data_IF_552088600368
#
_entry.id   IF_552088600368
#
_cell.length_a   1.000
_cell.length_b   1.000
_cell.length_c   1.000
_cell.angle_alpha   90.00
_cell.angle_beta   90.00
_cell.angle_gamma   90.00
#
_symmetry.space_group_name_H-M   'P 1'
#
loop_
_entity.id
_entity.type
_entity.pdbx_description
1 polymer ?
#
# COMPACT_ATOMS: atom_id res chain seq x y z
N UNK A 1 -59.02 -15.84 -4.19
CA UNK A 1 -58.32 -17.48 -4.40
C UNK A 1 -56.74 -17.49 -3.20
N UNK A 2 -56.60 -17.87 -2.06
CA UNK A 2 -55.96 -18.52 -1.34
C UNK A 2 -54.55 -17.91 -1.29
N UNK A 3 -54.40 -17.35 0.07
CA UNK A 3 -53.16 -17.77 0.99
C UNK A 3 -52.33 -18.89 0.71
N UNK A 4 -51.46 -18.76 0.64
CA UNK A 4 -50.37 -19.73 0.34
C UNK A 4 -48.76 -19.06 1.51
N UNK A 5 -49.14 -19.76 2.27
CA UNK A 5 -48.29 -19.59 3.46
C UNK A 5 -47.24 -21.40 3.18
N UNK A 6 -45.94 -21.15 3.06
CA UNK A 6 -45.04 -22.25 3.07
C UNK A 6 -43.39 -22.04 3.66
N UNK A 7 -42.72 -21.85 4.56
CA UNK A 7 -42.05 -22.05 4.88
C UNK A 7 -40.36 -22.18 4.42
N UNK A 8 -39.62 -21.64 4.59
CA UNK A 8 -38.08 -21.37 4.67
C UNK A 8 -37.08 -22.16 5.78
N UNK A 9 -36.58 -23.23 5.71
CA UNK A 9 -36.54 -23.93 7.06
C UNK A 9 -34.77 -23.15 7.18
N UNK A 10 -34.90 -23.00 8.51
CA UNK A 10 -32.95 -22.96 9.36
C UNK A 10 -32.82 -23.79 9.04
N UNK A 11 -31.25 -23.45 8.46
CA UNK A 11 -29.95 -24.90 8.33
C UNK A 11 -29.38 -24.59 9.77
N UNK A 12 -29.80 -24.85 10.77
CA UNK A 12 -28.53 -24.76 11.90
C UNK A 12 -27.48 -25.81 11.41
N UNK A 13 -26.04 -24.97 10.64
CA UNK A 13 -24.97 -25.30 10.67
C UNK A 13 -24.44 -25.55 12.06
N UNK A 14 -24.39 -26.93 12.71
CA UNK A 14 -23.92 -27.54 14.15
C UNK A 14 -21.97 -27.40 13.98
N UNK A 15 -21.30 -26.22 14.64
CA UNK A 15 -20.20 -26.51 14.90
C UNK A 15 -19.47 -27.47 15.39
N UNK A 16 -19.18 -28.54 15.43
CA UNK A 16 -18.13 -29.33 16.57
C UNK A 16 -17.47 -28.89 17.00
N UNK A 17 -17.05 -28.48 18.38
CA UNK A 17 -16.15 -28.22 19.17
C UNK A 17 -15.08 -29.56 19.52
N UNK A 18 -14.23 -29.36 18.49
CA UNK A 18 -12.62 -30.92 19.15
C UNK A 18 -11.84 -29.96 20.39
N UNK A 19 -12.49 -31.17 21.40
CA UNK A 19 -11.57 -30.71 22.89
C UNK A 19 -10.12 -31.17 22.53
N UNK A 20 -9.04 -30.34 22.66
CA UNK A 20 -7.63 -30.37 22.35
C UNK A 20 -7.18 -30.58 24.03
N UNK A 21 -6.69 -32.51 24.31
CA UNK A 21 -5.84 -32.69 25.60
C UNK A 21 -4.58 -31.72 25.26
N UNK A 22 -4.11 -31.54 26.89
CA UNK A 22 -2.96 -31.17 26.75
C UNK A 22 -2.50 -31.74 28.46
N UNK A 23 -1.51 -32.60 27.70
CA UNK A 23 -0.61 -33.56 28.65
C UNK A 23 0.08 -32.93 29.45
N UNK A 24 -0.30 -33.14 30.96
CA UNK A 24 0.64 -32.61 31.79
C UNK A 24 2.22 -33.64 32.59
N UNK A 25 3.38 -33.29 31.72
CA UNK A 25 4.70 -34.63 32.32
C UNK A 25 5.52 -33.21 33.67
N UNK A 26 5.64 -34.20 34.10
CA UNK A 26 6.02 -34.00 35.78
C UNK A 26 7.51 -34.75 35.24
N UNK A 27 8.71 -33.76 35.80
CA UNK A 27 9.51 -34.28 35.69
C UNK A 27 10.45 -33.69 37.31
N UNK A 28 10.72 -34.65 38.25
CA UNK A 28 11.66 -34.42 39.10
C UNK A 28 12.91 -35.15 39.14
N UNK A 29 13.85 -34.44 39.76
CA UNK A 29 15.63 -35.16 39.99
C UNK A 29 16.35 -34.35 40.88
N UNK A 30 16.19 -35.04 42.93
CA UNK A 30 17.46 -34.85 43.43
C UNK A 30 18.77 -35.27 43.14
N UNK A 31 19.76 -34.77 43.60
CA UNK A 31 20.95 -35.81 44.13
C UNK A 31 21.37 -34.70 45.33
N UNK A 32 21.77 -35.74 45.91
CA UNK A 32 22.77 -35.42 47.53
C UNK A 32 24.06 -35.94 47.28
N UNK A 33 25.04 -34.96 47.85
CA UNK A 33 26.73 -35.56 48.18
C UNK A 33 26.86 -35.09 49.59
N UNK A 34 27.53 -36.74 50.18
CA UNK A 34 28.55 -36.23 51.78
C UNK A 34 29.81 -36.91 51.46
N UNK A 35 30.30 -36.33 52.58
CA UNK A 35 31.64 -36.41 53.07
C UNK A 35 32.27 -36.15 54.51
N UNK A 36 32.25 -37.32 55.00
CA UNK A 36 33.34 -37.31 56.36
C UNK A 36 34.80 -37.18 56.35
N UNK A 37 35.30 -36.90 57.25
CA UNK A 37 36.67 -37.35 57.94
C UNK A 37 37.03 -37.04 59.46
N UNK A 38 37.71 -38.14 59.96
CA UNK A 38 38.47 -38.29 61.07
C UNK A 38 39.39 -37.71 61.82
N UNK A 39 39.57 -37.92 63.33
CA UNK A 39 40.46 -36.60 63.69
C UNK A 39 41.86 -37.86 64.28
N UNK A 40 42.96 -37.48 64.78
CA UNK A 40 43.51 -38.37 65.70
C UNK A 40 44.39 -37.26 66.97
N UNK A 41 44.68 -37.94 67.60
CA UNK A 41 45.50 -37.28 69.16
C UNK A 41 46.71 -37.77 70.02
N UNK A 42 47.39 -37.33 70.19
CA UNK A 42 48.50 -38.00 70.81
C UNK A 42 49.25 -37.34 72.11
N UNK A 43 49.70 -37.83 73.24
CA UNK A 43 49.90 -37.58 74.32
C UNK A 43 51.23 -37.36 74.95
N UNK A 44 52.06 -36.28 75.83
CA UNK A 44 53.11 -36.42 76.24
C UNK A 44 53.32 -36.47 77.81
N UNK A 45 54.43 -37.11 78.20
CA UNK A 45 54.57 -37.41 79.36
C UNK A 45 56.05 -36.45 80.17
N UNK A 46 55.51 -36.03 81.57
CA UNK A 46 57.00 -35.17 82.15
C UNK A 46 57.57 -35.91 82.92
N UNK A 47 59.38 -35.74 83.06
CA UNK A 47 59.89 -36.03 84.22
C UNK A 47 60.43 -34.29 85.37
N UNK A 48 60.41 -35.09 86.14
CA UNK A 48 61.09 -34.27 87.60
C UNK A 48 62.30 -33.98 88.08
N UNK A 49 62.38 -33.04 88.22
CA UNK A 49 63.66 -32.36 89.43
C UNK A 49 64.32 -32.94 90.29
N UNK A 50 65.95 -32.41 90.51
CA UNK A 50 66.52 -32.60 91.74
C UNK A 50 67.46 -31.78 91.98
N UNK A 51 67.49 -31.41 93.51
CA UNK A 51 67.60 -30.20 94.64
C UNK A 51 69.20 -30.33 94.76
N UNK A 52 69.81 -29.12 95.02
CA UNK A 52 70.92 -28.85 95.46
C UNK A 52 71.14 -27.48 96.62
N UNK A 53 70.44 -27.83 97.59
CA UNK A 53 70.44 -26.94 98.50
C UNK A 53 71.39 -26.37 99.76
N UNK A 54 72.12 -27.41 100.26
CA UNK A 54 72.63 -27.48 101.07
C UNK A 54 74.27 -26.52 101.58
N UNK A 55 74.52 -26.13 100.73
CA UNK A 55 76.14 -24.93 100.70
C UNK A 55 75.65 -24.22 100.26
N UNK A 56 75.40 -23.23 100.98
CA UNK A 56 74.62 -21.21 100.62
C UNK A 56 74.71 -20.87 101.65
N UNK A 57 75.04 -20.79 102.85
CA UNK A 57 75.08 -20.08 104.04
C UNK A 57 76.84 -20.05 104.95
N UNK A 58 77.37 -19.81 104.64
CA UNK A 58 78.81 -20.07 104.77
C UNK A 58 79.60 -18.27 104.59
N UNK A 59 79.77 -18.00 105.79
CA UNK A 59 80.14 -16.49 105.88
C UNK A 59 81.47 -16.14 104.49
N UNK A 60 82.23 -16.57 104.21
CA UNK A 60 82.53 -16.93 103.17
C UNK A 60 82.46 -16.88 101.92
N UNK A 61 81.32 -17.58 101.48
CA UNK A 61 80.43 -17.77 100.23
C UNK A 61 80.01 -16.01 100.21
N UNK A 62 79.08 -15.83 101.25
CA UNK A 62 78.64 -14.36 101.15
C UNK A 62 79.16 -13.23 100.92
N UNK A 63 80.80 -13.08 101.34
CA UNK A 63 81.84 -12.75 100.95
C UNK A 63 82.54 -12.12 99.41
N UNK A 64 82.68 -13.44 99.13
CA UNK A 64 83.08 -13.52 97.51
C UNK A 64 82.01 -13.31 96.85
N UNK A 65 80.45 -13.58 97.17
CA UNK A 65 79.56 -12.61 96.58
C UNK A 65 79.09 -11.57 96.43
N UNK A 66 79.82 -10.95 97.42
CA UNK A 66 79.87 -9.48 97.74
C UNK A 66 81.12 -9.03 97.07
N UNK A 67 82.07 -9.41 96.64
CA UNK A 67 83.25 -8.68 96.65
C UNK A 67 83.48 -9.24 94.48
N UNK A 68 82.85 -9.75 94.41
CA UNK A 68 82.48 -10.01 92.81
C UNK A 68 81.21 -8.78 92.47
N UNK A 69 80.29 -8.63 92.94
CA UNK A 69 79.14 -7.96 93.53
C UNK A 69 79.60 -6.40 92.93
N UNK A 70 80.79 -6.19 93.87
CA UNK A 70 81.39 -4.63 93.99
C UNK A 70 82.81 -4.74 93.22
N UNK A 71 82.95 -6.10 92.54
CA UNK A 71 84.59 -5.55 92.11
C UNK A 71 85.54 -5.50 92.52
N UNK A 72 86.07 -5.51 93.48
CA UNK A 72 87.00 -5.55 94.71
C UNK A 72 88.00 -6.80 94.80
N UNK A 73 89.05 -6.44 94.94
CA UNK A 73 90.40 -7.73 95.26
C UNK A 73 91.36 -7.24 96.04
N UNK A 74 91.37 -7.31 96.87
CA UNK A 74 92.78 -7.23 97.92
C UNK A 74 93.93 -8.09 98.02
N UNK A 75 94.98 -7.71 97.62
CA UNK A 75 96.14 -8.32 97.44
C UNK A 75 97.07 -8.18 98.61
N UNK A 76 97.19 -9.21 99.83
CA UNK A 76 98.11 -9.34 100.57
C UNK A 76 99.45 -10.23 100.52
N UNK A 77 100.76 -10.09 100.67
CA UNK A 77 101.81 -10.42 101.21
C UNK A 77 102.37 -10.96 102.67
N UNK A 78 102.21 -11.92 102.31
CA UNK A 78 103.07 -12.57 103.48
C UNK A 78 104.12 -13.03 103.64
N UNK A 79 105.41 -12.91 104.21
CA UNK A 79 106.80 -13.96 103.63
C UNK A 79 106.98 -13.54 105.35
N UNK A 80 107.21 -15.25 105.69
CA UNK A 80 107.36 -16.32 107.44
C UNK A 80 108.33 -17.35 107.18
N UNK A 81 109.27 -16.67 107.66
CA UNK A 81 110.93 -17.00 108.07
C UNK A 81 110.55 -18.06 109.04
N UNK A 82 111.03 -19.32 108.71
CA UNK A 82 111.00 -20.60 109.69
C UNK A 82 111.90 -20.65 111.02
N UNK A 83 111.17 -20.51 112.34
CA UNK A 83 111.54 -21.09 113.68
C UNK A 83 110.33 -20.56 114.56
N UNK A 84 109.08 -21.04 114.20
CA UNK A 84 107.97 -21.28 115.34
C UNK A 84 107.64 -23.03 115.42
N UNK A 85 107.33 -22.60 116.87
CA UNK A 85 107.24 -24.20 117.38
C UNK A 85 105.71 -24.72 116.89
N UNK A 86 105.95 -25.88 117.52
CA UNK A 86 104.90 -27.04 117.13
C UNK A 86 102.91 -26.35 117.19
N UNK A 87 103.02 -25.24 118.52
CA UNK A 87 101.75 -24.59 119.00
C UNK A 87 101.01 -24.05 117.22
N UNK A 88 101.81 -23.25 116.68
CA UNK A 88 101.23 -22.41 115.70
C UNK A 88 100.94 -22.99 114.10
N UNK A 89 101.30 -24.30 114.05
CA UNK A 89 101.08 -24.77 112.87
C UNK A 89 99.43 -25.32 112.33
N UNK A 90 98.72 -25.32 113.50
CA UNK A 90 97.59 -25.67 113.63
C UNK A 90 96.44 -24.49 112.74
N UNK A 91 97.44 -23.35 113.26
CA UNK A 91 96.67 -22.06 113.01
C UNK A 91 96.49 -21.48 111.59
N UNK A 92 97.87 -21.80 110.98
CA UNK A 92 98.20 -21.74 109.33
C UNK A 92 97.51 -22.82 108.82
N UNK A 93 97.70 -24.33 109.12
CA UNK A 93 96.45 -24.91 108.27
C UNK A 93 95.55 -24.62 108.35
N UNK A 94 94.72 -23.75 109.27
CA UNK A 94 93.32 -23.37 109.39
C UNK A 94 92.99 -22.25 108.37
N UNK A 95 94.14 -21.64 107.83
CA UNK A 95 94.35 -20.19 107.35
C UNK A 95 94.08 -20.80 105.98
N UNK A 96 95.30 -21.58 105.60
CA UNK A 96 95.06 -22.13 104.08
C UNK A 96 94.10 -22.76 103.42
N UNK A 97 93.78 -23.92 104.68
CA UNK A 97 92.44 -24.50 104.28
C UNK A 97 91.14 -22.92 103.85
N UNK A 98 90.88 -22.02 104.54
CA UNK A 98 90.08 -21.52 104.13
C UNK A 98 90.46 -20.56 102.93
N UNK A 99 91.99 -20.40 102.44
CA UNK A 99 92.18 -19.52 100.88
C UNK A 99 92.09 -20.47 99.92
N UNK A 100 92.18 -21.46 100.36
CA UNK A 100 92.10 -22.58 99.40
C UNK A 100 90.53 -23.03 98.80
N UNK A 101 89.77 -22.73 99.75
CA UNK A 101 87.87 -22.55 100.38
C UNK A 101 87.86 -21.48 99.19
N UNK A 102 88.44 -19.80 99.66
CA UNK A 102 88.24 -19.17 98.56
C UNK A 102 88.54 -18.88 97.33
N UNK A 103 89.73 -19.44 96.84
CA UNK A 103 90.27 -19.65 95.38
C UNK A 103 89.23 -20.32 94.73
N UNK A 104 88.70 -21.23 95.22
CA UNK A 104 88.27 -22.75 95.07
C UNK A 104 86.50 -21.36 94.40
N UNK A 105 85.80 -21.01 95.47
CA UNK A 105 84.60 -20.42 95.34
C UNK A 105 84.85 -19.12 94.44
N UNK A 106 85.64 -18.50 94.44
CA UNK A 106 86.13 -17.37 93.33
C UNK A 106 85.78 -18.10 91.77
N UNK A 107 86.41 -18.78 91.48
CA UNK A 107 86.00 -19.68 90.19
C UNK A 107 84.97 -20.41 89.99
N UNK A 108 84.22 -20.74 90.75
CA UNK A 108 82.64 -21.45 90.93
C UNK A 108 82.27 -19.82 90.61
N UNK A 109 82.15 -18.76 91.39
CA UNK A 109 81.52 -17.65 90.55
C UNK A 109 81.72 -17.43 89.27
N UNK A 110 83.01 -16.68 89.21
CA UNK A 110 83.60 -16.67 87.58
C UNK A 110 82.46 -17.59 86.30
N UNK A 111 82.61 -18.47 86.73
CA UNK A 111 81.83 -19.70 85.98
C UNK A 111 80.20 -19.21 86.21
N UNK A 112 80.11 -19.26 87.26
CA UNK A 112 78.01 -18.76 87.08
C UNK A 112 78.07 -17.89 86.21
N UNK A 113 78.95 -16.60 86.61
CA UNK A 113 78.74 -15.17 85.94
C UNK A 113 78.85 -15.74 84.10
N UNK A 114 79.67 -16.15 83.61
CA UNK A 114 80.04 -16.49 82.50
C UNK A 114 78.38 -17.31 81.97
N UNK A 115 78.11 -18.54 82.32
CA UNK A 115 76.83 -19.36 82.39
C UNK A 115 76.04 -17.88 82.40
N UNK A 116 75.14 -16.87 83.33
CA UNK A 116 74.47 -16.44 83.36
C UNK A 116 74.43 -15.27 82.00
N UNK A 117 75.55 -14.75 81.87
CA UNK A 117 75.52 -14.17 80.17
C UNK A 117 75.32 -14.85 79.00
N UNK A 118 75.49 -16.15 79.04
CA UNK A 118 75.40 -17.17 77.98
C UNK A 118 73.84 -17.38 77.59
N UNK A 119 72.92 -17.45 79.04
CA UNK A 119 71.79 -17.72 79.71
C UNK A 119 70.88 -16.56 78.53
N UNK A 120 71.69 -15.25 79.07
CA UNK A 120 71.04 -13.96 78.91
C UNK A 120 71.03 -13.80 77.07
N UNK A 121 71.89 -13.87 76.63
CA UNK A 121 71.99 -14.15 75.00
C UNK A 121 71.16 -14.99 74.58
N UNK A 122 71.23 -16.26 74.90
CA UNK A 122 70.31 -17.29 74.26
C UNK A 122 69.12 -16.83 74.32
N UNK A 123 68.44 -16.33 75.93
CA UNK A 123 67.33 -15.86 76.10
C UNK A 123 66.49 -14.58 75.00
N UNK A 124 67.72 -14.03 74.90
CA UNK A 124 67.52 -12.47 74.02
C UNK A 124 67.14 -13.24 72.50
N UNK A 125 68.20 -14.11 72.12
CA UNK A 125 67.95 -14.61 70.36
C UNK A 125 66.59 -15.18 70.48
N UNK A 126 66.23 -16.34 71.22
CA UNK A 126 65.07 -16.93 71.84
C UNK A 126 63.67 -15.44 71.27
N UNK A 127 64.01 -14.85 72.19
CA UNK A 127 62.98 -13.75 72.10
C UNK A 127 62.82 -13.20 70.73
N UNK A 128 63.96 -12.23 70.03
CA UNK A 128 64.00 -12.16 69.01
C UNK A 128 63.18 -12.91 67.92
N UNK A 129 63.84 -14.36 67.60
CA UNK A 129 62.87 -15.49 67.13
C UNK A 129 61.76 -15.67 67.33
N UNK A 130 60.99 -15.85 68.00
CA UNK A 130 60.03 -15.45 68.87
C UNK A 130 58.90 -14.48 68.33
N UNK A 131 59.60 -13.15 68.35
CA UNK A 131 59.13 -11.78 68.17
C UNK A 131 58.80 -11.96 65.96
N UNK A 132 59.90 -12.64 65.51
CA UNK A 132 59.43 -12.83 64.06
C UNK A 132 58.71 -13.49 63.77
N UNK A 133 58.19 -14.82 64.65
CA UNK A 133 57.41 -15.78 63.93
C UNK A 133 56.32 -15.08 64.39
N UNK A 134 55.86 -14.33 65.43
CA UNK A 134 55.05 -13.69 65.88
C UNK A 134 53.82 -12.68 64.79
N UNK A 135 55.53 -11.51 63.89
CA UNK A 135 55.07 -10.83 62.96
C UNK A 135 54.69 -11.52 61.60
N UNK A 136 55.54 -12.77 61.49
CA UNK A 136 54.61 -13.31 60.34
C UNK A 136 53.81 -13.96 60.19
N UNK A 137 53.37 -14.37 61.54
CA UNK A 137 52.06 -15.15 61.47
C UNK A 137 50.98 -13.68 61.33
N UNK A 138 51.26 -12.67 61.72
CA UNK A 138 50.42 -11.50 61.37
C UNK A 138 50.38 -11.10 60.34
N UNK A 139 51.28 -10.84 59.69
CA UNK A 139 51.49 -10.48 58.19
C UNK A 139 50.63 -12.00 57.29
N UNK A 140 50.87 -12.85 58.05
CA UNK A 140 50.01 -14.34 57.09
C UNK A 140 48.40 -13.99 57.27
N UNK A 141 48.15 -13.48 58.43
CA UNK A 141 46.89 -13.55 59.00
C UNK A 141 46.15 -12.24 58.47
N UNK A 142 46.92 -10.99 58.49
CA UNK A 142 45.82 -9.96 57.50
C UNK A 142 46.18 -10.23 56.00
N UNK A 143 47.13 -10.72 55.65
CA UNK A 143 46.82 -11.40 53.76
C UNK A 143 45.12 -12.27 53.77
N UNK A 144 45.69 -13.42 54.41
CA UNK A 144 44.38 -13.82 54.42
C UNK A 144 43.12 -13.25 55.00
N UNK A 145 43.11 -12.30 55.46
CA UNK A 145 42.15 -11.42 55.65
C UNK A 145 41.41 -10.74 54.38
N UNK A 146 42.89 -9.62 53.65
CA UNK A 146 42.61 -9.08 52.90
C UNK A 146 42.52 -10.10 51.48
N UNK A 147 42.63 -11.39 51.21
CA UNK A 147 42.32 -12.11 50.09
C UNK A 147 40.72 -12.60 50.20
N UNK A 148 40.14 -12.89 51.79
CA UNK A 148 38.83 -12.94 52.11
C UNK A 148 37.66 -11.89 51.80
N UNK A 149 38.55 -10.52 51.77
CA UNK A 149 38.22 -9.55 51.47
C UNK A 149 37.57 -9.00 50.43
N UNK A 150 38.71 -9.37 49.43
CA UNK A 150 38.66 -9.39 48.09
C UNK A 150 37.55 -10.33 47.48
N UNK A 151 37.20 -11.75 47.99
CA UNK A 151 36.40 -12.98 47.48
C UNK A 151 34.93 -12.00 47.57
N UNK A 152 34.68 -11.30 49.40
CA UNK A 152 33.30 -11.02 48.97
C UNK A 152 33.24 -9.72 48.02
N UNK A 153 34.02 -8.77 47.91
CA UNK A 153 34.22 -7.60 46.93
C UNK A 153 33.37 -8.61 45.83
N UNK A 154 33.92 -8.94 45.31
CA UNK A 154 33.57 -9.84 43.55
C UNK A 154 32.45 -10.61 43.93
N UNK A 155 31.88 -11.33 44.73
CA UNK A 155 30.89 -11.97 45.41
C UNK A 155 29.48 -10.53 45.27
N UNK A 156 29.62 -9.30 46.16
CA UNK A 156 28.93 -8.20 45.90
C UNK A 156 28.87 -7.86 44.42
N UNK A 157 30.11 -7.21 43.64
CA UNK A 157 30.39 -7.14 42.55
C UNK A 157 29.27 -8.09 41.43
N UNK A 158 29.83 -9.29 41.50
CA UNK A 158 29.01 -10.09 40.57
C UNK A 158 27.15 -10.18 40.87
N UNK A 159 26.63 -10.19 42.28
CA UNK A 159 25.30 -9.97 42.58
C UNK A 159 24.86 -8.52 41.88
N UNK A 160 25.83 -7.46 41.75
CA UNK A 160 25.24 -5.95 41.20
C UNK A 160 24.97 -6.01 39.96
N UNK A 161 26.00 -6.66 39.33
CA UNK A 161 26.00 -7.39 37.45
C UNK A 161 25.29 -7.82 37.36
N UNK A 162 24.36 -9.08 37.86
CA UNK A 162 23.84 -9.43 37.92
C UNK A 162 21.89 -8.73 37.83
N UNK A 163 21.94 -7.77 39.62
CA UNK A 163 20.85 -7.15 39.50
C UNK A 163 20.91 -6.47 38.36
N UNK A 164 21.57 -5.47 37.76
CA UNK A 164 21.80 -4.60 37.20
C UNK A 164 21.06 -4.89 35.59
N UNK A 165 21.95 -6.44 35.35
CA UNK A 165 21.10 -6.94 34.22
C UNK A 165 19.97 -7.25 34.47
N UNK A 166 19.14 -7.47 35.46
CA UNK A 166 17.71 -8.03 35.74
C UNK A 166 16.99 -6.47 35.72
N UNK A 167 16.80 -5.62 36.31
CA UNK A 167 16.46 -4.17 36.22
C UNK A 167 16.63 -3.89 34.86
N UNK A 168 17.71 -3.60 33.80
CA UNK A 168 17.67 -3.47 32.39
C UNK A 168 17.04 -4.37 31.54
N UNK A 169 16.60 -5.62 32.18
CA UNK A 169 15.94 -6.63 31.33
C UNK A 169 14.18 -6.10 31.56
N UNK A 170 14.28 -6.05 33.02
CA UNK A 170 12.74 -5.48 33.16
C UNK A 170 12.26 -3.89 32.54
N UNK A 171 13.32 -3.22 32.19
CA UNK A 171 13.09 -2.15 31.71
C UNK A 171 12.52 -1.60 30.40
N UNK A 172 13.46 -3.22 29.66
CA UNK A 172 13.14 -3.03 28.06
C UNK A 172 12.31 -4.02 27.74
N UNK A 173 11.67 -4.86 29.16
CA UNK A 173 10.22 -5.50 29.04
C UNK A 173 9.00 -4.57 28.95
N UNK A 174 9.19 -3.64 29.88
CA UNK A 174 8.41 -2.60 30.12
C UNK A 174 8.08 -1.72 28.95
N UNK A 175 9.11 -1.16 28.57
CA UNK A 175 8.84 -0.61 27.09
C UNK A 175 8.57 -1.05 26.06
N UNK A 176 8.66 -2.30 25.47
CA UNK A 176 8.43 -3.56 24.60
C UNK A 176 6.86 -3.12 24.98
N UNK A 177 6.54 -3.53 26.00
CA UNK A 177 4.90 -3.92 26.41
C UNK A 177 4.27 -2.58 26.51
N UNK A 178 4.64 -1.11 26.65
CA UNK A 178 4.13 -0.15 26.26
C UNK A 178 4.13 0.27 24.94
N UNK A 179 5.46 0.21 23.70
CA UNK A 179 5.15 -0.03 22.55
C UNK A 179 3.97 -1.27 21.95
N UNK A 180 4.19 -2.29 22.29
CA UNK A 180 2.27 -2.94 21.92
C UNK A 180 0.93 -2.85 22.27
N UNK A 181 0.74 -1.75 23.33
CA UNK A 181 -0.06 -1.13 23.97
C UNK A 181 -0.57 0.08 22.92
N UNK A 182 0.53 0.73 23.36
CA UNK A 182 -0.01 2.09 21.93
C UNK A 182 -0.08 1.19 20.59
N UNK A 183 0.51 0.67 20.11
CA UNK A 183 0.00 0.25 18.95
C UNK A 183 -1.37 -0.30 18.40
N UNK A 184 -1.17 -1.45 19.85
CA UNK A 184 -2.80 -1.91 20.23
C UNK A 184 -3.85 -0.78 20.04
N UNK A 185 -3.53 0.15 20.51
CA UNK A 185 -4.57 1.03 20.86
C UNK A 185 -4.69 1.98 19.74
N UNK A 186 -3.52 2.19 18.82
CA UNK A 186 -3.84 2.81 17.53
C UNK A 186 -4.41 2.00 16.12
N UNK A 187 -4.22 0.62 16.11
CA UNK A 187 -5.21 -0.18 15.36
C UNK A 187 -6.40 -0.38 15.59
N UNK A 188 -7.03 0.04 16.90
CA UNK A 188 -8.21 0.01 17.67
C UNK A 188 -8.67 1.70 17.14
N UNK A 189 -7.93 2.82 16.90
CA UNK A 189 -8.57 3.77 16.57
C UNK A 189 -8.80 3.58 14.69
N UNK A 190 -7.90 3.13 14.00
CA UNK A 190 -7.59 2.98 12.85
C UNK A 190 -8.77 2.69 12.34
N UNK A 191 -9.22 1.02 13.08
CA UNK A 191 -10.86 0.45 12.74
C UNK A 191 -11.76 0.98 12.94
N UNK A 192 -11.71 2.09 13.94
CA UNK A 192 -12.78 3.00 14.10
C UNK A 192 -13.09 3.81 13.02
N UNK A 193 -12.08 4.69 13.07
CA UNK A 193 -12.25 5.62 11.75
C UNK A 193 -12.82 5.01 10.72
N UNK A 194 -11.85 3.76 10.29
CA UNK A 194 -12.83 2.77 9.00
C UNK A 194 -13.62 2.54 9.20
N UNK A 195 -14.81 2.14 10.12
CA UNK A 195 -16.08 1.94 10.12
C UNK A 195 -16.68 3.34 10.27
N UNK A 196 -16.40 4.67 10.37
CA UNK A 196 -16.94 6.13 10.32
C UNK A 196 -16.89 6.28 8.92
N UNK A 197 -15.31 5.91 8.04
CA UNK A 197 -15.39 6.58 6.60
C UNK A 197 -16.04 5.63 5.62
N UNK A 198 -16.76 4.32 6.39
CA UNK A 198 -17.53 3.43 5.29
C UNK A 198 -18.69 3.63 5.49
N UNK A 199 -19.29 4.31 6.64
CA UNK A 199 -20.57 5.12 7.12
C UNK A 199 -20.99 6.06 6.48
N UNK A 200 -19.92 7.21 6.45
CA UNK A 200 -19.81 8.25 6.01
C UNK A 200 -20.60 8.06 4.47
N UNK A 201 -19.38 7.28 3.68
CA UNK A 201 -19.62 7.15 2.34
C UNK A 201 -21.22 6.96 2.07
N UNK A 202 -21.47 5.49 2.80
CA UNK A 202 -22.67 5.50 2.51
C UNK A 202 -23.94 6.31 2.73
N UNK A 203 -23.79 7.66 3.78
CA UNK A 203 -24.43 8.22 3.91
C UNK A 203 -24.58 9.31 2.46
N UNK A 204 -23.38 9.44 2.16
CA UNK A 204 -22.90 10.69 1.00
C UNK A 204 -23.59 10.07 -0.22
N UNK A 205 -23.70 8.45 -0.50
CA UNK A 205 -24.39 7.95 -1.76
C UNK A 205 -25.71 8.02 -1.18
N UNK A 206 -26.25 7.64 -0.02
CA UNK A 206 -27.61 7.71 -0.05
C UNK A 206 -28.30 9.24 -0.43
N UNK A 207 -27.38 10.11 -0.03
CA UNK A 207 -27.46 11.59 -0.50
C UNK A 207 -27.76 11.56 -1.84
N UNK A 208 -26.54 11.35 -2.48
CA UNK A 208 -26.33 11.54 -4.12
C UNK A 208 -27.66 10.99 -4.45
N UNK A 209 -27.73 10.27 -4.21
CA UNK A 209 -29.36 9.07 -4.69
C UNK A 209 -30.24 9.54 -4.77
N UNK A 210 -30.76 10.62 -3.68
CA UNK A 210 -32.12 11.01 -3.79
C UNK A 210 -31.59 12.24 -4.06
N UNK A 211 -30.83 12.59 -4.15
CA UNK A 211 -30.39 14.62 -5.09
C UNK A 211 -30.66 14.05 -6.69
N UNK A 212 -30.06 12.83 -6.76
CA UNK A 212 -30.83 12.63 -8.23
C UNK A 212 -31.88 12.27 -8.95
N UNK A 213 -32.71 11.32 -7.67
CA UNK A 213 -34.15 11.22 -7.72
C UNK A 213 -34.89 12.22 -7.69
N UNK A 214 -34.79 13.13 -7.13
CA UNK A 214 -35.53 14.75 -6.17
C UNK A 214 -35.37 15.39 -8.37
N UNK A 215 -33.88 15.60 -8.72
CA UNK A 215 -33.81 16.28 -10.08
C UNK A 215 -34.65 15.57 -11.20
N UNK A 216 -35.04 13.82 -11.11
CA UNK A 216 -35.21 13.10 -12.34
C UNK A 216 -36.90 13.29 -12.20
N UNK A 217 -37.26 13.76 -10.91
CA UNK A 217 -38.97 14.19 -10.72
C UNK A 217 -39.67 15.32 -11.18
N UNK A 218 -38.27 16.42 -10.81
CA UNK A 218 -38.76 17.82 -11.66
C UNK A 218 -38.64 17.58 -13.19
N UNK A 219 -37.82 16.58 -13.82
CA UNK A 219 -37.26 16.62 -14.99
C UNK A 219 -39.66 15.76 -15.56
N UNK A 220 -39.84 14.80 -14.96
CA UNK A 220 -41.00 14.38 -15.07
C UNK A 220 -41.89 15.09 -15.63
N UNK A 221 -41.95 16.20 -15.27
CA UNK A 221 -43.66 17.02 -15.81
C UNK A 221 -43.04 17.58 -16.56
N UNK A 222 -41.67 18.10 -16.82
CA UNK A 222 -41.29 18.63 -17.95
C UNK A 222 -41.18 17.48 -19.48
N UNK A 223 -41.17 16.19 -19.10
CA UNK A 223 -40.68 15.19 -20.38
C UNK A 223 -42.25 14.85 -20.50
N UNK A 224 -43.72 14.98 -19.66
CA UNK A 224 -44.89 14.30 -20.10
C UNK A 224 -45.31 16.16 -20.88
N UNK A 225 -45.30 17.16 -20.46
CA UNK A 225 -45.22 18.58 -21.67
C UNK A 225 -44.79 18.11 -22.60
N UNK A 226 -43.76 18.14 -22.48
CA UNK A 226 -42.62 17.91 -24.33
C UNK A 226 -43.47 16.96 -24.77
N UNK A 227 -43.86 15.52 -24.35
CA UNK A 227 -44.70 14.43 -25.04
C UNK A 227 -46.03 14.90 -25.67
N UNK A 228 -46.73 15.72 -24.93
CA UNK A 228 -48.09 16.39 -25.12
C UNK A 228 -47.94 17.19 -26.49
N UNK A 229 -46.33 17.86 -26.22
CA UNK A 229 -46.44 19.17 -27.72
C UNK A 229 -46.08 18.25 -28.73
N UNK A 230 -44.86 17.12 -28.70
CA UNK A 230 -44.80 16.12 -29.38
C UNK A 230 -45.93 15.22 -30.08
N UNK A 231 -46.89 15.10 -29.60
CA UNK A 231 -47.91 14.57 -30.48
C UNK A 231 -48.23 15.30 -30.59
N UNK A 232 -49.07 16.60 -30.12
CA UNK A 232 -50.00 17.74 -31.08
C UNK A 232 -49.09 17.92 -32.33
N UNK A 233 -48.11 18.26 -32.22
CA UNK A 233 -47.08 18.03 -33.38
C UNK A 233 -47.08 17.37 -34.69
N UNK A 234 -47.32 15.92 -33.97
CA UNK A 234 -47.04 14.66 -34.85
C UNK A 234 -48.78 14.64 -36.03
N UNK A 235 -49.56 15.02 -34.85
CA UNK A 235 -51.19 14.94 -35.37
C UNK A 235 -51.34 16.23 -36.58
N UNK A 236 -50.66 17.43 -36.28
CA UNK A 236 -50.77 18.41 -37.03
C UNK A 236 -50.18 18.02 -38.16
N UNK A 237 -48.90 17.61 -38.38
CA UNK A 237 -47.64 16.94 -39.47
C UNK A 237 -48.58 15.95 -40.05
N UNK A 238 -48.83 15.13 -39.59
CA UNK A 238 -50.16 13.52 -40.61
C UNK A 238 -51.17 14.58 -41.12
N UNK A 239 -52.20 14.77 -40.61
CA UNK A 239 -52.41 16.21 -41.14
C UNK A 239 -52.47 17.04 -42.49
N UNK A 240 -51.25 17.92 -41.88
CA UNK A 240 -50.65 18.07 -43.05
C UNK A 240 -50.13 17.47 -44.54
N UNK A 241 -49.71 16.20 -44.01
CA UNK A 241 -49.33 14.86 -45.24
C UNK A 241 -50.52 14.64 -45.77
N UNK A 242 -52.00 14.33 -45.23
CA UNK A 242 -52.75 14.10 -45.76
C UNK A 242 -53.24 15.22 -46.74
N UNK A 243 -53.32 16.01 -46.19
CA UNK A 243 -53.48 17.74 -47.30
C UNK A 243 -53.60 17.66 -48.18
N UNK A 244 -51.74 17.67 -48.06
CA UNK A 244 -51.06 17.59 -49.37
C UNK A 244 -51.28 16.37 -50.73
N UNK A 245 -51.31 15.26 -50.12
CA UNK A 245 -51.61 14.04 -50.99
C UNK A 245 -53.05 14.46 -51.62
N UNK A 246 -53.94 14.75 -50.97
CA UNK A 246 -55.20 15.19 -51.50
C UNK A 246 -55.48 15.82 -52.78
N UNK A 247 -54.02 17.30 -52.45
CA UNK A 247 -54.44 18.36 -53.08
C UNK A 247 -53.14 17.81 -54.77
N UNK A 248 -52.52 16.49 -54.45
CA UNK A 248 -52.08 15.84 -55.60
C UNK A 248 -53.11 15.17 -56.11
N UNK A 249 -54.48 14.58 -55.78
CA UNK A 249 -55.46 14.13 -56.50
C UNK A 249 -55.25 12.19 -56.39
N UNK A 250 -54.85 12.02 -54.87
CA UNK A 250 -54.85 10.92 -55.27
C UNK A 250 -55.41 9.84 -53.84
N UNK A 251 -56.57 9.41 -54.05
CA UNK A 251 -57.46 8.35 -53.15
C UNK A 251 -56.70 7.97 -52.10
N UNK A 252 -57.40 8.87 -50.89
CA UNK A 252 -56.81 8.67 -49.31
C UNK A 252 -57.85 7.65 -48.57
N UNK A 253 -57.50 6.74 -48.47
CA UNK A 253 -58.15 5.99 -47.28
C UNK A 253 -57.88 6.37 -45.90
N UNK A 254 -59.43 6.51 -45.27
CA UNK A 254 -59.29 7.05 -43.88
C UNK A 254 -58.57 6.33 -42.68
N UNK A 255 -57.67 4.77 -42.74
CA UNK A 255 -57.13 3.90 -42.40
C UNK A 255 -55.69 4.12 -42.93
N UNK A 256 -55.55 5.17 -43.96
CA UNK A 256 -54.28 4.90 -44.05
C UNK A 256 -52.92 6.09 -43.22
N UNK A 257 -52.09 4.41 -43.13
CA UNK A 257 -50.92 5.25 -42.16
C UNK A 257 -49.92 6.43 -43.05
N UNK A 258 -49.32 7.20 -42.17
CA UNK A 258 -48.26 8.48 -42.46
C UNK A 258 -47.60 8.08 -43.53
N UNK A 259 -46.76 6.39 -43.15
CA UNK A 259 -45.39 5.88 -44.43
C UNK A 259 -46.36 5.54 -45.58
N UNK A 260 -47.25 5.18 -46.06
CA UNK A 260 -48.06 4.84 -46.91
C UNK A 260 -48.20 5.86 -47.84
N UNK A 261 -48.82 6.88 -47.39
CA UNK A 261 -49.09 8.30 -47.71
C UNK A 261 -47.94 8.79 -48.28
N UNK A 262 -47.10 8.91 -47.53
CA UNK A 262 -45.43 9.43 -48.15
C UNK A 262 -45.22 8.11 -49.29
N UNK A 263 -45.72 7.37 -49.31
CA UNK A 263 -45.17 6.18 -50.31
C UNK A 263 -45.77 6.82 -51.72
N UNK A 264 -47.38 6.69 -51.18
CA UNK A 264 -47.80 7.50 -52.76
C UNK A 264 -47.64 9.13 -53.01
N UNK A 265 -47.45 9.67 -52.16
CA UNK A 265 -46.55 10.94 -52.76
C UNK A 265 -45.52 10.49 -53.66
N UNK A 266 -44.43 9.55 -53.15
CA UNK A 266 -43.03 9.20 -53.75
C UNK A 266 -43.48 8.48 -55.19
N UNK A 267 -44.47 8.00 -55.28
CA UNK A 267 -44.81 6.69 -55.99
C UNK A 267 -44.97 7.97 -57.39
N UNK A 268 -46.22 8.76 -56.96
CA UNK A 268 -47.24 9.67 -57.88
C UNK A 268 -45.87 11.04 -58.44
N UNK A 269 -44.62 11.46 -57.78
CA UNK A 269 -43.65 12.58 -58.07
C UNK A 269 -43.08 11.22 -59.11
N UNK A 270 -42.49 10.20 -58.77
CA UNK A 270 -41.63 9.65 -60.02
C UNK A 270 -42.18 9.27 -61.08
N UNK A 271 -43.93 9.24 -61.19
CA UNK A 271 -44.64 9.04 -62.26
C UNK A 271 -44.90 9.95 -63.12
N UNK A 272 -44.58 11.53 -62.62
CA UNK A 272 -44.66 12.65 -63.08
C UNK A 272 -42.80 12.85 -63.39
N UNK A 273 -41.98 12.40 -62.73
CA UNK A 273 -40.76 12.44 -63.44
C UNK A 273 -40.72 11.36 -64.59
N UNK A 274 -41.13 10.48 -64.67
CA UNK A 274 -40.77 9.81 -65.97
C UNK A 274 -41.77 10.35 -66.74
N UNK A 275 -42.42 10.68 -67.10
CA UNK A 275 -43.51 11.77 -68.28
C UNK A 275 -43.22 12.88 -68.41
N UNK A 276 -42.80 13.58 -67.48
CA UNK A 276 -41.56 14.88 -68.10
C UNK A 276 -40.35 14.46 -68.31
N UNK A 277 -39.37 12.91 -67.82
CA UNK A 277 -39.11 12.69 -68.85
C UNK A 277 -38.77 12.43 -69.82
N UNK A 278 -39.70 11.39 -70.52
CA UNK A 278 -40.30 11.04 -71.88
C UNK A 278 -40.68 12.31 -72.89
N UNK A 279 -40.92 13.17 -72.30
CA UNK A 279 -41.54 14.63 -73.18
C UNK A 279 -40.33 15.73 -73.42
N UNK A 280 -39.91 15.52 -72.40
CA UNK A 280 -38.17 16.12 -72.31
C UNK A 280 -37.31 16.33 -73.74
N UNK A 281 -37.35 15.11 -74.25
CA UNK A 281 -36.93 14.58 -75.58
C UNK A 281 -37.52 15.33 -76.75
N UNK A 282 -38.80 15.04 -76.83
CA UNK A 282 -39.54 15.89 -77.88
C UNK A 282 -39.35 16.93 -77.67
N UNK A 283 -39.90 17.69 -76.53
CA UNK A 283 -39.90 18.82 -76.40
C UNK A 283 -38.41 20.11 -76.90
N UNK A 284 -37.18 19.46 -76.51
CA UNK A 284 -36.03 19.71 -77.36
C UNK A 284 -35.90 19.63 -78.63
N UNK A 285 -36.40 18.52 -79.18
CA UNK A 285 -36.62 17.78 -80.61
C UNK A 285 -37.43 19.51 -81.52
N UNK A 286 -38.51 19.73 -80.64
CA UNK A 286 -39.45 20.88 -81.12
C UNK A 286 -39.14 22.00 -81.07
N UNK A 287 -38.55 22.53 -80.08
CA UNK A 287 -37.96 23.97 -79.47
C UNK A 287 -36.68 24.12 -80.90
N UNK A 288 -35.67 22.62 -81.30
CA UNK A 288 -34.75 23.42 -82.08
C UNK A 288 -35.25 23.71 -83.61
N UNK A 289 -36.41 22.76 -83.70
CA UNK A 289 -37.03 22.34 -84.97
C UNK A 289 -37.61 24.10 -85.11
N UNK A 290 -38.04 24.57 -84.29
CA UNK A 290 -39.17 25.66 -84.59
C UNK A 290 -37.84 26.99 -84.50
N UNK A 291 -37.06 26.76 -83.64
CA UNK A 291 -35.62 27.97 -83.72
C UNK A 291 -34.91 27.95 -85.69
N UNK A 292 -34.94 26.45 -85.98
CA UNK A 292 -34.44 26.32 -87.17
C UNK A 292 -35.21 26.67 -88.44
N UNK A 293 -36.74 26.73 -88.38
CA UNK A 293 -37.71 27.31 -89.08
C UNK A 293 -37.56 29.13 -89.08
N UNK A 294 -37.72 29.21 -87.92
CA UNK A 294 -37.65 30.67 -87.75
C UNK A 294 -36.08 31.17 -88.13
N UNK A 295 -35.24 30.76 -88.13
CA UNK A 295 -33.79 31.43 -88.71
C UNK A 295 -33.95 31.33 -90.07
N UNK A 296 -34.14 29.93 -90.79
CA UNK A 296 -34.45 29.51 -92.22
C UNK A 296 -35.53 30.11 -93.12
N UNK A 297 -36.50 30.00 -92.72
CA UNK A 297 -38.01 30.18 -93.52
C UNK A 297 -38.86 31.14 -93.31
N UNK A 298 -39.02 31.80 -91.75
CA UNK A 298 -39.37 33.24 -91.55
C UNK A 298 -38.83 34.19 -92.09
N UNK A 299 -40.23 35.22 -92.60
CA UNK A 299 -39.62 36.25 -93.59
C UNK A 299 -39.93 36.89 -92.37
N UNK A 300 -39.10 38.70 -92.89
CA UNK A 300 -39.60 39.80 -91.51
C UNK A 300 -41.14 40.71 -91.42
N UNK A 301 -41.87 39.74 -92.33
CA UNK A 301 -42.96 40.13 -91.88
C UNK A 301 -44.72 38.92 -91.90
N UNK A 302 -43.27 37.49 -91.08
CA UNK A 302 -44.08 36.83 -90.80
C UNK A 302 -44.47 36.33 -89.25
N UNK A 303 -45.43 36.41 -88.76
CA UNK A 303 -45.20 35.77 -87.42
C UNK A 303 -44.07 34.65 -86.88
N UNK A 304 -43.54 35.02 -85.87
CA UNK A 304 -42.26 34.07 -85.34
C UNK A 304 -43.10 32.87 -84.66
N UNK A 305 -42.83 31.03 -85.30
CA UNK A 305 -43.38 30.18 -84.48
C UNK A 305 -42.56 30.21 -83.29
N UNK A 306 -43.30 29.85 -81.90
CA UNK A 306 -43.00 29.57 -80.73
C UNK A 306 -43.54 28.25 -80.30
N UNK A 307 -42.50 27.87 -79.69
CA UNK A 307 -42.55 26.17 -78.78
C UNK A 307 -43.17 26.46 -77.42
N UNK A 308 -44.47 26.02 -76.81
CA UNK A 308 -44.41 26.25 -75.64
C UNK A 308 -44.87 24.93 -74.75
N UNK A 309 -44.17 25.09 -73.73
CA UNK A 309 -43.99 23.94 -72.94
C UNK A 309 -44.73 23.91 -71.93
N UNK A 310 -45.21 23.04 -71.64
CA UNK A 310 -46.40 22.79 -70.54
C UNK A 310 -46.37 21.29 -69.68
N UNK A 311 -45.75 21.27 -70.38
CA UNK A 311 -44.67 19.47 -69.29
C UNK A 311 -45.80 19.72 -67.99
N UNK A 312 -45.42 20.43 -67.29
CA UNK A 312 -45.22 20.19 -65.58
C UNK A 312 -46.65 20.42 -65.24
N UNK A 313 -47.43 20.91 -65.94
CA UNK A 313 -49.08 21.33 -65.78
C UNK A 313 -49.70 20.43 -66.12
N UNK A 314 -49.80 19.99 -67.51
CA UNK A 314 -50.74 19.28 -68.37
C UNK A 314 -49.87 18.31 -68.97
N UNK A 315 -48.72 18.05 -69.22
CA UNK A 315 -48.40 17.13 -69.90
C UNK A 315 -48.22 17.44 -71.36
N UNK A 316 -48.10 18.45 -71.47
CA UNK A 316 -48.52 18.68 -73.35
C UNK A 316 -47.49 19.46 -74.08
N UNK A 317 -46.85 19.46 -74.96
CA UNK A 317 -46.26 20.76 -75.80
C UNK A 317 -46.92 20.59 -76.71
N UNK A 318 -46.89 22.23 -77.31
CA UNK A 318 -47.41 22.46 -78.71
C UNK A 318 -46.43 24.09 -79.31
N UNK A 319 -46.90 24.05 -80.46
CA UNK A 319 -46.72 25.23 -81.15
C UNK A 319 -47.27 25.69 -81.91
N UNK A 320 -46.99 26.95 -81.67
CA UNK A 320 -48.30 28.28 -82.29
C UNK A 320 -47.78 29.31 -83.22
N UNK A 321 -48.13 29.94 -83.74
CA UNK A 321 -47.42 31.89 -84.11
C UNK A 321 -47.60 32.07 -82.58
N UNK A 322 -46.88 33.46 -82.88
CA UNK A 322 -46.66 33.89 -81.51
C UNK A 322 -47.73 34.98 -81.16
N UNK A 323 -48.89 35.33 -82.23
CA UNK A 323 -49.34 36.57 -81.92
C UNK A 323 -51.17 35.45 -82.09
N UNK A 324 -50.86 34.45 -82.10
CA UNK A 324 -52.16 33.36 -82.29
C UNK A 324 -52.48 33.21 -80.39
N UNK A 325 -53.59 32.55 -79.89
CA UNK A 325 -54.32 31.96 -78.64
C UNK A 325 -53.46 30.57 -78.57
N UNK A 326 -53.65 30.43 -77.34
CA UNK A 326 -53.04 28.92 -76.76
C UNK A 326 -54.16 27.77 -77.44
N UNK A 327 -54.93 28.30 -78.04
CA UNK A 327 -56.08 27.28 -78.17
C UNK A 327 -56.10 26.89 -79.81
N UNK A 328 -55.17 27.94 -80.78
CA UNK A 328 -55.22 27.90 -82.04
C UNK A 328 -53.53 27.19 -82.10
N UNK A 329 -52.92 26.30 -81.62
CA UNK A 329 -51.98 25.41 -81.97
C UNK A 329 -51.90 24.74 -83.09
N UNK A 330 -50.78 24.75 -84.03
CA UNK A 330 -50.36 24.24 -85.12
C UNK A 330 -50.44 22.58 -85.12
N UNK A 331 -48.99 22.37 -84.12
CA UNK A 331 -49.13 20.89 -83.53
C UNK A 331 -48.94 20.69 -82.09
N UNK A 332 -49.62 19.73 -81.81
CA UNK A 332 -49.93 19.54 -80.17
C UNK A 332 -48.83 17.98 -79.76
N UNK A 333 -48.27 17.88 -79.21
CA UNK A 333 -47.59 16.62 -78.43
C UNK A 333 -47.92 16.50 -77.00
N UNK A 334 -48.48 15.57 -77.04
CA UNK A 334 -48.90 14.62 -75.06
C UNK A 334 -48.38 13.54 -75.17
N UNK A 335 -48.50 12.82 -74.38
CA UNK A 335 -48.56 11.44 -73.61
C UNK A 335 -49.96 10.91 -73.55
N UNK A 336 -50.27 9.70 -74.19
CA UNK A 336 -51.46 8.75 -73.93
C UNK A 336 -52.05 8.33 -72.51
N UNK A 337 -52.74 8.59 -72.24
CA UNK A 337 -53.68 8.56 -70.80
C UNK A 337 -52.38 8.62 -69.72
N UNK A 338 -51.60 9.82 -69.79
CA UNK A 338 -50.57 10.14 -69.03
C UNK A 338 -49.36 9.31 -68.58
N UNK A 339 -49.11 8.30 -69.64
CA UNK A 339 -48.50 7.01 -69.12
C UNK A 339 -46.96 6.65 -70.42
N UNK A 340 -45.64 6.87 -69.49
CA UNK A 340 -44.61 6.86 -70.69
C UNK A 340 -44.96 5.70 -71.29
N UNK A 341 -45.47 4.60 -71.35
CA UNK A 341 -44.92 3.44 -72.05
C UNK A 341 -46.15 3.16 -73.25
N UNK A 342 -47.36 3.67 -73.39
CA UNK A 342 -48.49 4.09 -74.15
C UNK A 342 -48.04 4.83 -75.42
N UNK A 343 -47.09 5.27 -75.78
CA UNK A 343 -46.58 6.23 -76.74
C UNK A 343 -46.75 7.88 -76.60
N UNK A 344 -46.35 8.44 -77.49
CA UNK A 344 -45.98 9.91 -77.45
C UNK A 344 -47.41 10.11 -78.72
N UNK A 345 -48.46 11.04 -78.85
CA UNK A 345 -49.27 11.55 -79.77
C UNK A 345 -48.99 13.05 -80.34
N UNK A 346 -48.61 12.87 -81.68
CA UNK A 346 -48.42 13.96 -82.20
C UNK A 346 -49.67 14.20 -83.18
N UNK A 347 -50.47 15.33 -82.76
CA UNK A 347 -51.77 15.91 -83.17
C UNK A 347 -51.17 17.11 -84.14
N UNK A 348 -51.79 16.92 -85.85
CA UNK A 348 -50.98 18.30 -86.76
C UNK A 348 -52.39 18.92 -87.01
N UNK A 349 -52.65 20.67 -87.18
CA UNK A 349 -53.31 21.11 -87.89
C UNK A 349 -52.71 22.31 -88.35
N UNK A 350 -52.07 21.27 -89.12
CA UNK A 350 -51.34 22.55 -90.39
C UNK A 350 -51.89 22.28 -91.50
N UNK A 351 -52.68 21.34 -91.63
CA UNK A 351 -53.88 20.95 -93.01
C UNK A 351 -55.16 21.93 -92.46
N UNK A 352 -55.80 22.79 -93.23
CA UNK A 352 -57.22 22.94 -92.96
C UNK A 352 -58.29 22.13 -93.23
N UNK A 353 -57.67 20.89 -93.84
CA UNK A 353 -59.29 20.26 -94.53
C UNK A 353 -59.25 19.00 -93.07
N UNK A 354 -58.20 18.51 -92.68
CA UNK A 354 -58.05 17.25 -91.75
C UNK A 354 -56.61 17.58 -90.79
N UNK A 355 -57.50 17.36 -89.34
CA UNK A 355 -56.17 16.67 -88.71
C UNK A 355 -55.66 15.53 -88.64
N UNK A 356 -54.17 15.56 -88.68
CA UNK A 356 -53.57 13.86 -88.96
C UNK A 356 -53.45 13.76 -87.25
N UNK A 357 -53.72 12.80 -86.56
CA UNK A 357 -52.70 12.19 -85.54
C UNK A 357 -52.07 10.80 -85.79
N UNK A 358 -51.04 11.01 -85.23
CA UNK A 358 -49.82 9.81 -85.36
C UNK A 358 -49.63 9.67 -83.49
N UNK A 359 -49.34 7.93 -83.29
CA UNK A 359 -48.52 7.88 -82.32
C UNK A 359 -46.97 7.28 -82.82
N UNK A 360 -46.01 7.51 -81.90
CA UNK A 360 -44.77 7.72 -81.92
C UNK A 360 -44.52 6.83 -80.55
N UNK A 361 -43.60 5.87 -80.24
CA UNK A 361 -42.75 5.39 -79.21
C UNK A 361 -41.61 6.24 -79.02
N UNK A 362 -41.41 6.35 -77.58
CA UNK A 362 -40.57 7.09 -76.95
C UNK A 362 -39.08 7.07 -77.83
N UNK A 363 -38.77 6.04 -78.01
CA UNK A 363 -37.45 5.88 -79.14
C UNK A 363 -37.73 6.26 -80.19
N UNK A 364 -38.74 7.06 -80.96
CA UNK A 364 -38.68 6.89 -82.24
C UNK A 364 -38.77 8.45 -82.09
N UNK A 365 -38.08 9.61 -81.80
CA UNK A 365 -38.52 10.89 -81.78
C UNK A 365 -37.50 11.33 -83.13
N UNK A 366 -36.65 10.72 -83.90
CA UNK A 366 -36.21 11.15 -84.93
C UNK A 366 -37.39 11.01 -86.13
N UNK A 367 -38.39 9.73 -85.80
CA UNK A 367 -39.32 9.62 -87.17
C UNK A 367 -40.13 11.02 -86.52
N UNK A 368 -40.75 10.94 -85.54
CA UNK A 368 -41.50 12.11 -85.35
C UNK A 368 -40.74 13.67 -85.71
N UNK A 369 -39.32 14.13 -85.27
CA UNK A 369 -39.04 15.00 -85.62
C UNK A 369 -38.97 15.04 -87.46
N UNK A 370 -38.61 14.21 -87.90
CA UNK A 370 -38.77 14.37 -89.72
C UNK A 370 -40.08 14.32 -90.13
N UNK A 371 -41.30 13.73 -89.23
CA UNK A 371 -42.44 14.09 -89.63
C UNK A 371 -43.19 15.85 -89.25
N UNK A 372 -42.73 15.91 -88.20
CA UNK A 372 -42.68 17.78 -87.91
C UNK A 372 -42.34 18.33 -88.32
N UNK A 373 -40.74 18.18 -88.78
CA UNK A 373 -40.07 19.70 -90.01
C UNK A 373 -40.70 19.31 -91.38
N UNK A 374 -41.22 17.54 -91.67
CA UNK A 374 -42.09 18.19 -93.51
C UNK A 374 -43.44 18.67 -93.37
N UNK A 375 -44.11 18.41 -92.20
CA UNK A 375 -45.43 19.26 -91.54
C UNK A 375 -45.42 20.99 -91.61
N UNK A 376 -44.50 21.59 -91.01
CA UNK A 376 -44.62 22.84 -90.90
C UNK A 376 -43.73 23.54 -92.05
N UNK A 377 -42.74 22.70 -92.43
CA UNK A 377 -42.32 23.19 -93.58
C UNK A 377 -43.38 23.51 -95.20
N UNK A 378 -44.39 22.40 -95.44
CA UNK A 378 -45.23 22.12 -95.99
C UNK A 378 -46.10 23.55 -95.90
N UNK A 379 -46.92 23.60 -94.18
CA UNK A 379 -47.54 25.03 -94.04
C UNK A 379 -46.71 25.89 -94.29
N UNK A 380 -45.46 26.27 -94.07
CA UNK A 380 -44.96 27.48 -94.88
C UNK A 380 -44.72 27.56 -95.85
N UNK A 381 -44.46 26.96 -96.95
CA UNK A 381 -44.31 26.65 -98.23
C UNK A 381 -45.95 27.47 -98.80
N UNK A 382 -47.10 26.47 -98.32
CA UNK A 382 -48.41 27.19 -98.95
C UNK A 382 -48.75 28.52 -98.17
N UNK A 383 -48.26 28.98 -97.03
CA UNK A 383 -48.44 30.44 -97.02
C UNK A 383 -47.43 31.31 -97.78
N UNK A 384 -46.52 31.11 -97.86
CA UNK A 384 -45.32 32.12 -98.87
C UNK A 384 -45.90 31.80 -100.07
N UNK A 385 -46.41 30.64 -100.42
CA UNK A 385 -47.24 30.85 -102.33
C UNK A 385 -48.40 31.65 -102.58
N UNK A 386 -49.11 31.73 -101.32
CA UNK A 386 -50.28 32.42 -101.04
C UNK A 386 -49.97 34.33 -100.70
N UNK A 387 -49.05 34.95 -100.50
CA UNK A 387 -49.03 35.96 -100.06
C UNK A 387 -47.96 36.10 -101.68
N UNK A 388 -47.55 35.43 -102.84
CA UNK A 388 -46.95 35.76 -103.52
C UNK A 388 -48.34 35.80 -105.03
N UNK A 389 -49.30 35.15 -104.63
CA UNK A 389 -49.88 35.57 -105.69
C UNK A 389 -50.97 36.20 -104.94
#
# INVERSE_FOLDING_TARGET
MKKIKKNKKKIKKKIKKHKSKKNKKIYKKKRKYSKNKKLYKLKIIKKSNLNFKKLRNTFLYRFVRFQSDLKFDPKILLNLSNKLEKNIQSFFNKIEKTIIEYRYLKQEEHKRQVIEKLEKEEKERKDVEKKIKIEEELKIKIRKKAIQDEIKIQKERTKDIKNFLRQEQALIRKEQAEKQKNFLKQIQLDKQIEKFRVREFKELEKLERISLKEKREDFKELQERIKKLKEKYRIIRDQKIRERVKALGIDISESDDRDTLLQKEKEYNLERQKIEFSLESFYRSAASLVFQLNKRHITRKMSILRCVDRRFETGEIFIKWDESSDEEWLILIYIKDNSPDQGIIIEDKSNLEKNITKEFKASEIFNASDYMVDSLTQLIDKIRKKDLN
#
